data_IF_383109864167
#
_entry.id   IF_383109864167
#
_cell.length_a   1.000
_cell.length_b   1.000
_cell.length_c   1.000
_cell.angle_alpha   90.00
_cell.angle_beta   90.00
_cell.angle_gamma   90.00
#
_symmetry.space_group_name_H-M   'P 1'
#
loop_
_entity.id
_entity.type
_entity.pdbx_description
1 polymer ?
#
# COMPACT_ATOMS: atom_id res chain seq x y z
N UNK A 1 -60.60 16.76 -7.56
CA UNK A 1 -61.28 17.64 -6.76
C UNK A 1 -60.30 19.00 -6.50
N UNK A 2 -59.60 19.59 -7.94
CA UNK A 2 -59.94 21.49 -8.11
C UNK A 2 -58.43 22.24 -7.54
N UNK A 3 -57.72 22.00 -8.29
CA UNK A 3 -57.11 23.41 -8.87
C UNK A 3 -57.90 24.79 -8.84
N UNK A 4 -57.19 25.71 -8.99
CA UNK A 4 -55.74 26.38 -9.49
C UNK A 4 -55.90 27.85 -9.45
N UNK A 5 -54.84 28.93 -9.56
CA UNK A 5 -54.33 29.70 -10.07
C UNK A 5 -53.91 31.12 -9.02
N UNK A 6 -53.34 31.80 -9.35
CA UNK A 6 -52.50 32.34 -11.20
C UNK A 6 -51.60 33.76 -10.30
N UNK A 7 -50.59 33.74 -10.97
CA UNK A 7 -50.27 35.06 -11.42
C UNK A 7 -49.67 36.19 -10.61
N UNK A 8 -48.86 37.06 -10.30
CA UNK A 8 -48.94 38.49 -10.83
C UNK A 8 -47.45 38.91 -11.07
N UNK A 9 -47.14 39.54 -12.39
CA UNK A 9 -45.84 39.80 -12.59
C UNK A 9 -45.71 41.41 -12.14
N UNK A 10 -45.01 41.75 -12.00
CA UNK A 10 -44.47 43.60 -12.25
C UNK A 10 -43.37 43.97 -12.41
N UNK A 11 -43.22 44.54 -13.50
CA UNK A 11 -41.94 45.38 -14.02
C UNK A 11 -42.11 47.18 -13.32
N UNK A 12 -40.88 47.59 -13.60
CA UNK A 12 -40.73 49.05 -13.50
C UNK A 12 -39.15 49.38 -14.10
N UNK A 13 -39.03 49.83 -15.17
CA UNK A 13 -37.91 50.80 -16.05
C UNK A 13 -37.78 51.62 -15.03
N UNK A 14 -35.98 52.26 -15.39
CA UNK A 14 -35.31 53.58 -16.01
C UNK A 14 -35.29 54.18 -14.76
N UNK A 15 -33.84 55.44 -14.80
CA UNK A 15 -33.53 56.43 -15.76
C UNK A 15 -32.78 56.64 -15.30
N UNK A 16 -32.02 56.91 -17.00
CA UNK A 16 -30.51 57.83 -17.09
C UNK A 16 -30.43 59.48 -16.75
N UNK A 17 -29.53 59.61 -16.71
CA UNK A 17 -28.88 61.05 -16.53
C UNK A 17 -27.29 61.18 -16.68
N UNK A 18 -26.97 61.56 -18.03
CA UNK A 18 -26.18 62.21 -18.23
C UNK A 18 -25.95 63.62 -18.45
N UNK A 19 -24.86 64.12 -17.60
CA UNK A 19 -24.63 65.60 -17.56
C UNK A 19 -22.90 66.08 -17.98
N UNK A 20 -22.87 66.47 -18.89
CA UNK A 20 -21.81 67.33 -19.52
C UNK A 20 -20.97 68.48 -19.01
N UNK A 21 -19.68 68.50 -20.00
CA UNK A 21 -18.96 69.59 -20.05
C UNK A 21 -18.12 70.33 -19.10
N UNK A 22 -16.70 70.42 -19.07
CA UNK A 22 -16.17 71.65 -19.51
C UNK A 22 -14.69 71.14 -19.64
N UNK A 23 -13.67 71.96 -20.90
CA UNK A 23 -12.62 71.92 -21.68
C UNK A 23 -12.14 73.60 -20.89
N UNK A 24 -10.86 73.42 -20.68
CA UNK A 24 -9.82 74.21 -20.39
C UNK A 24 -8.54 73.71 -20.48
N UNK A 25 -7.45 75.30 -21.58
CA UNK A 25 -6.62 74.78 -21.92
C UNK A 25 -5.31 74.59 -21.35
N UNK A 26 -3.95 74.02 -22.10
CA UNK A 26 -2.74 73.68 -22.41
C UNK A 26 -2.03 74.72 -21.55
N UNK A 27 -0.55 73.86 -21.23
CA UNK A 27 0.91 74.50 -20.73
C UNK A 27 1.78 73.27 -21.58
N UNK A 28 2.18 73.16 -22.73
CA UNK A 28 3.44 72.80 -22.71
C UNK A 28 4.17 73.13 -22.31
N UNK A 29 5.57 71.88 -21.57
CA UNK A 29 6.84 72.29 -21.05
C UNK A 29 7.70 70.74 -21.89
N UNK A 30 8.25 70.58 -22.49
CA UNK A 30 9.57 69.79 -22.71
C UNK A 30 10.12 69.41 -21.88
N UNK A 31 10.01 68.21 -21.37
CA UNK A 31 11.27 67.63 -20.56
C UNK A 31 12.10 66.31 -21.21
N UNK A 32 13.03 66.26 -21.92
CA UNK A 32 13.75 64.56 -22.48
C UNK A 32 13.66 64.09 -21.31
N UNK A 33 12.90 62.58 -21.57
CA UNK A 33 12.88 61.35 -21.11
C UNK A 33 13.95 60.56 -21.85
N UNK A 34 15.11 60.27 -20.62
CA UNK A 34 16.25 59.20 -21.29
C UNK A 34 15.22 57.79 -21.73
N UNK A 35 15.09 57.44 -22.52
CA UNK A 35 14.83 55.96 -22.66
C UNK A 35 15.53 54.67 -22.30
N UNK A 36 15.26 54.04 -20.68
CA UNK A 36 15.87 53.22 -20.80
C UNK A 36 15.64 51.50 -21.26
N UNK A 37 15.69 51.07 -22.25
CA UNK A 37 15.20 49.82 -22.75
C UNK A 37 16.03 48.79 -21.68
N UNK A 38 14.81 48.38 -20.89
CA UNK A 38 15.53 47.26 -19.96
C UNK A 38 14.94 46.10 -20.98
N UNK A 39 15.36 45.69 -21.61
CA UNK A 39 15.39 44.34 -22.64
C UNK A 39 15.38 43.02 -20.94
N UNK A 40 13.88 42.46 -20.94
CA UNK A 40 13.59 41.49 -20.37
C UNK A 40 14.28 40.66 -20.70
N UNK A 41 15.38 39.91 -20.64
CA UNK A 41 15.90 38.42 -21.56
C UNK A 41 14.66 37.64 -21.01
N UNK A 42 13.62 37.37 -20.87
CA UNK A 42 12.79 35.77 -20.46
C UNK A 42 13.76 34.82 -21.37
N UNK A 43 14.93 34.43 -20.46
CA UNK A 43 14.98 32.99 -20.57
C UNK A 43 14.19 32.06 -20.05
N UNK A 44 13.38 31.67 -20.81
CA UNK A 44 12.55 30.36 -20.66
C UNK A 44 13.65 29.56 -20.91
N UNK A 45 14.10 29.13 -19.53
CA UNK A 45 14.48 27.28 -19.40
C UNK A 45 13.75 26.32 -20.17
N UNK A 46 13.48 26.18 -21.67
CA UNK A 46 12.73 24.85 -21.98
C UNK A 46 13.81 23.94 -21.92
N UNK A 47 13.65 23.63 -20.31
CA UNK A 47 14.42 22.61 -20.15
C UNK A 47 13.76 20.88 -21.08
N UNK A 48 14.29 20.70 -22.14
CA UNK A 48 14.28 19.72 -22.93
C UNK A 48 15.62 18.79 -22.21
N UNK A 49 15.23 18.20 -21.02
CA UNK A 49 16.84 17.36 -20.96
C UNK A 49 15.68 16.27 -19.95
N UNK A 50 15.51 15.22 -20.61
CA UNK A 50 15.22 13.77 -20.47
C UNK A 50 14.29 14.33 -18.73
N UNK A 51 13.25 13.04 -18.71
CA UNK A 51 12.17 13.38 -18.12
C UNK A 51 12.61 12.55 -16.65
N UNK A 52 12.96 13.65 -15.66
CA UNK A 52 13.23 13.35 -14.49
C UNK A 52 12.04 12.83 -13.83
N UNK A 53 12.48 11.73 -12.61
CA UNK A 53 11.26 10.77 -12.25
C UNK A 53 10.39 12.22 -11.77
N UNK A 54 9.03 12.62 -12.24
CA UNK A 54 8.45 13.22 -11.02
C UNK A 54 7.84 12.86 -9.83
N UNK A 55 7.82 11.17 -9.75
CA UNK A 55 7.54 10.77 -8.50
C UNK A 55 8.52 10.98 -7.27
N UNK A 56 9.82 10.95 -7.63
CA UNK A 56 10.82 10.87 -6.67
C UNK A 56 10.95 12.55 -6.05
N UNK A 57 10.83 13.07 -4.60
CA UNK A 57 10.84 14.14 -4.21
C UNK A 57 11.92 14.24 -3.52
N UNK A 58 12.68 13.23 -3.03
CA UNK A 58 13.96 13.35 -2.23
C UNK A 58 15.13 12.41 -2.63
N UNK A 59 15.97 13.24 -2.42
CA UNK A 59 17.62 12.88 -3.15
C UNK A 59 18.10 11.37 -2.51
N UNK A 60 17.65 10.96 -1.29
CA UNK A 60 18.46 9.79 -1.03
C UNK A 60 16.89 9.10 -0.37
N UNK A 61 16.31 8.29 -1.11
CA UNK A 61 14.89 8.06 -0.86
C UNK A 61 15.17 6.56 0.25
N UNK A 62 14.43 6.51 0.97
CA UNK A 62 14.82 5.39 2.12
C UNK A 62 13.69 4.80 2.63
N UNK A 63 12.96 3.67 2.36
CA UNK A 63 11.80 2.51 2.96
C UNK A 63 11.13 2.85 4.27
N UNK A 64 10.09 3.52 4.12
CA UNK A 64 9.29 3.76 5.47
C UNK A 64 9.45 2.14 6.24
N UNK A 65 10.23 2.53 7.60
CA UNK A 65 9.68 1.32 8.89
C UNK A 65 8.96 1.77 9.69
N UNK A 66 8.42 0.35 10.30
CA UNK A 66 7.76 1.13 11.72
C UNK A 66 7.97 1.67 12.37
N UNK A 67 6.76 2.59 13.05
CA UNK A 67 7.35 3.63 13.99
C UNK A 67 7.66 2.99 15.75
N UNK A 68 8.60 2.98 16.17
CA UNK A 68 8.99 2.51 17.57
C UNK A 68 7.60 2.73 18.61
N UNK A 69 7.19 1.60 18.96
CA UNK A 69 5.99 1.49 19.78
C UNK A 69 6.35 1.92 21.67
N UNK A 70 4.87 2.38 21.96
CA UNK A 70 5.82 2.86 23.41
C UNK A 70 5.27 1.41 24.57
N UNK A 71 5.87 1.66 25.23
CA UNK A 71 5.33 0.27 26.63
C UNK A 71 4.11 0.43 26.38
N UNK A 72 3.69 -0.85 26.69
CA UNK A 72 2.39 -1.32 26.50
C UNK A 72 1.61 -1.14 27.67
N UNK A 73 0.50 -0.50 27.77
CA UNK A 73 -0.32 0.56 29.18
C UNK A 73 -1.63 -0.34 28.97
N UNK A 74 -2.37 -1.16 27.70
CA UNK A 74 -3.73 -2.02 27.42
C UNK A 74 -3.33 -2.95 27.48
N UNK A 75 -4.08 -4.60 27.91
CA UNK A 75 -4.10 -5.93 28.00
C UNK A 75 -4.42 -5.57 26.67
N UNK A 76 -3.59 -6.33 25.26
CA UNK A 76 -4.03 -6.58 24.33
C UNK A 76 -5.29 -7.53 24.12
N UNK A 77 -6.49 -7.20 23.30
CA UNK A 77 -7.31 -7.82 22.62
C UNK A 77 -7.32 -9.41 22.66
N UNK A 78 -8.48 -9.77 22.78
CA UNK A 78 -8.50 -11.90 22.73
C UNK A 78 -7.07 -12.10 23.11
N UNK A 79 -6.75 -13.23 22.47
CA UNK A 79 -5.86 -14.21 23.28
C UNK A 79 -4.32 -13.84 22.89
N UNK A 80 -3.05 -13.74 23.32
CA UNK A 80 -1.74 -13.79 23.05
C UNK A 80 -1.43 -15.10 23.47
N UNK A 81 -0.47 -15.45 22.48
CA UNK A 81 0.58 -16.85 22.48
C UNK A 81 2.24 -16.52 22.63
N UNK A 82 2.69 -17.12 23.01
CA UNK A 82 4.20 -16.47 22.73
C UNK A 82 4.73 -17.40 21.42
N UNK A 83 5.42 -16.57 20.40
CA UNK A 83 6.04 -17.16 19.40
C UNK A 83 7.19 -17.75 19.99
N UNK A 84 8.15 -17.24 20.64
CA UNK A 84 9.54 -17.48 20.74
C UNK A 84 10.67 -16.80 20.40
N UNK A 85 9.74 -15.56 19.67
CA UNK A 85 10.62 -14.49 18.70
C UNK A 85 10.18 -13.36 18.75
N UNK A 86 11.23 -11.97 17.49
CA UNK A 86 10.70 -11.79 16.98
C UNK A 86 9.46 -11.79 15.98
N UNK A 87 8.16 -11.25 15.52
CA UNK A 87 7.59 -12.19 14.46
C UNK A 87 7.96 -11.07 13.58
N UNK A 88 8.46 -11.42 12.21
CA UNK A 88 8.77 -10.56 11.25
C UNK A 88 7.66 -10.90 10.60
N UNK A 89 6.51 -11.96 10.19
CA UNK A 89 5.92 -11.71 9.15
C UNK A 89 4.67 -12.73 9.17
N UNK A 90 3.66 -13.15 8.79
CA UNK A 90 2.47 -13.85 9.17
C UNK A 90 1.56 -14.05 7.86
N UNK A 91 1.05 -14.88 7.46
CA UNK A 91 0.07 -15.67 6.94
C UNK A 91 -0.84 -16.70 7.14
N UNK A 92 -2.02 -16.30 6.76
CA UNK A 92 -2.70 -17.22 7.34
C UNK A 92 -4.00 -18.15 6.25
N UNK A 93 -4.30 -19.43 6.37
CA UNK A 93 -4.92 -19.94 5.55
C UNK A 93 -5.87 -21.34 6.40
N UNK A 94 -6.50 -21.53 5.97
CA UNK A 94 -7.47 -23.26 6.13
C UNK A 94 -7.36 -23.28 7.74
N UNK A 95 -7.63 -22.04 8.61
CA UNK A 95 -7.20 -22.31 9.84
C UNK A 95 -6.05 -22.18 10.55
N UNK A 96 -4.81 -22.52 9.59
CA UNK A 96 -3.54 -22.58 9.85
C UNK A 96 -2.98 -21.48 9.92
N UNK A 97 -1.78 -20.75 10.85
CA UNK A 97 -1.06 -19.25 10.68
C UNK A 97 0.09 -20.01 10.48
N UNK A 98 0.66 -19.41 9.40
CA UNK A 98 2.51 -19.39 9.26
C UNK A 98 3.20 -18.08 10.07
N UNK A 99 4.20 -18.26 10.91
CA UNK A 99 4.62 -17.47 11.50
C UNK A 99 6.01 -17.28 10.77
N UNK A 100 6.58 -16.18 10.62
CA UNK A 100 8.03 -15.89 10.35
C UNK A 100 8.77 -15.28 11.32
N UNK A 101 9.75 -15.89 12.08
CA UNK A 101 10.75 -15.47 13.41
C UNK A 101 11.94 -14.64 12.76
N UNK A 102 12.47 -13.57 13.49
CA UNK A 102 13.36 -13.21 12.98
C UNK A 102 14.97 -14.08 13.55
N UNK A 103 15.70 -14.40 12.45
CA UNK A 103 16.79 -15.15 12.67
C UNK A 103 17.04 -16.78 12.57
N UNK A 104 15.45 -16.85 11.99
CA UNK A 104 15.35 -18.34 11.73
C UNK A 104 14.86 -19.14 10.57
N UNK A 105 15.58 -19.70 9.90
CA UNK A 105 15.28 -20.45 8.64
C UNK A 105 14.31 -21.25 8.63
N UNK A 106 13.08 -21.18 8.90
CA UNK A 106 12.16 -21.60 9.29
C UNK A 106 10.81 -20.34 9.07
N UNK A 107 9.45 -21.66 9.09
CA UNK A 107 8.15 -20.90 9.26
C UNK A 107 7.47 -21.91 10.34
N UNK A 108 6.96 -21.30 11.23
CA UNK A 108 6.16 -22.02 12.39
C UNK A 108 4.47 -21.84 12.09
N UNK A 109 4.14 -22.99 11.97
CA UNK A 109 2.58 -23.58 11.85
C UNK A 109 2.14 -23.53 12.61
N UNK A 110 0.90 -22.19 13.56
CA UNK A 110 -0.08 -22.96 14.21
C UNK A 110 -1.25 -23.19 14.02
N UNK A 111 -2.20 -24.03 14.70
CA UNK A 111 -3.35 -24.43 14.78
C UNK A 111 -4.10 -23.19 15.19
N UNK A 112 -4.79 -22.39 14.56
CA UNK A 112 -5.72 -21.44 14.90
C UNK A 112 -6.93 -21.61 15.92
N UNK A 113 -7.69 -22.64 15.89
CA UNK A 113 -8.46 -23.38 16.67
C UNK A 113 -7.90 -23.51 18.35
N UNK A 114 -6.57 -24.23 18.43
CA UNK A 114 -5.83 -24.34 19.40
C UNK A 114 -4.47 -23.33 19.31
N UNK A 115 -3.84 -21.98 18.91
CA UNK A 115 -3.27 -21.50 19.01
C UNK A 115 -1.93 -21.60 19.94
N UNK A 116 -2.41 -22.19 20.86
CA UNK A 116 -1.36 -22.41 22.16
C UNK A 116 -0.84 -23.80 22.29
N UNK A 117 -0.91 -24.52 20.81
CA UNK A 117 -0.55 -25.98 20.80
C UNK A 117 0.74 -25.31 20.19
N UNK A 118 1.66 -26.54 20.24
CA UNK A 118 2.79 -26.78 19.79
C UNK A 118 3.35 -26.18 18.65
N UNK A 119 3.78 -25.12 18.13
CA UNK A 119 3.64 -25.11 16.26
C UNK A 119 4.76 -25.94 15.36
N UNK A 120 4.13 -26.65 14.43
CA UNK A 120 5.06 -27.61 13.51
C UNK A 120 5.95 -26.06 12.56
N UNK A 121 7.35 -27.07 12.93
CA UNK A 121 8.30 -26.22 11.98
C UNK A 121 8.69 -26.81 10.61
N UNK A 122 8.55 -26.05 9.61
CA UNK A 122 8.68 -26.32 8.03
C UNK A 122 10.12 -25.38 8.03
N UNK A 123 10.95 -26.31 7.69
CA UNK A 123 12.50 -25.46 7.50
C UNK A 123 12.60 -25.03 6.39
N UNK A 124 13.34 -23.89 6.16
CA UNK A 124 13.57 -23.54 4.81
C UNK A 124 14.80 -23.61 4.61
N UNK A 125 15.50 -22.71 3.11
CA UNK A 125 16.87 -23.22 2.91
C UNK A 125 17.74 -21.44 3.69
N UNK A 126 16.74 -20.26 3.98
CA UNK A 126 16.88 -19.19 4.58
C UNK A 126 16.01 -18.64 5.24
N UNK A 127 16.32 -17.11 5.99
CA UNK A 127 15.26 -16.63 6.83
C UNK A 127 13.89 -16.25 5.82
N UNK A 128 12.97 -16.19 6.27
CA UNK A 128 11.83 -15.82 5.69
C UNK A 128 11.47 -13.98 5.30
N UNK A 129 11.45 -13.25 4.87
CA UNK A 129 11.68 -12.18 4.46
C UNK A 129 9.84 -11.36 4.45
N UNK A 130 9.36 -12.08 3.61
CA UNK A 130 7.44 -12.33 3.86
C UNK A 130 6.10 -13.46 4.00
N UNK A 131 5.45 -13.48 4.18
CA UNK A 131 4.90 -14.07 4.13
C UNK A 131 3.48 -14.27 3.32
N UNK A 132 2.77 -14.68 2.73
CA UNK A 132 1.47 -14.26 1.86
C UNK A 132 0.65 -15.37 1.56
N UNK A 133 -0.33 -15.25 1.96
CA UNK A 133 -1.24 -16.81 1.24
C UNK A 133 -1.63 -16.23 -0.51
N UNK A 134 -1.01 -16.90 -1.13
CA UNK A 134 -1.59 -16.85 -2.73
C UNK A 134 -2.59 -18.11 -3.05
N UNK A 135 -3.56 -17.85 -3.87
CA UNK A 135 -4.51 -18.47 -4.13
C UNK A 135 -4.33 -19.74 -2.87
N UNK A 136 -4.58 -19.87 -2.07
CA UNK A 136 -4.89 -20.63 -0.64
C UNK A 136 -3.26 -21.00 -0.07
N UNK A 137 -2.45 -21.30 -0.78
CA UNK A 137 -1.02 -21.36 -0.76
C UNK A 137 -0.16 -20.13 0.42
N UNK A 138 0.70 -20.83 1.38
CA UNK A 138 1.32 -20.32 1.85
C UNK A 138 2.87 -19.88 0.96
N UNK A 139 2.93 -18.82 0.36
CA UNK A 139 4.61 -18.89 -0.05
C UNK A 139 5.17 -17.41 1.06
N UNK A 140 6.53 -18.15 1.33
CA UNK A 140 7.44 -17.49 1.96
C UNK A 140 8.62 -17.36 1.07
N UNK A 141 9.11 -15.63 1.01
CA UNK A 141 10.32 -15.08 0.24
C UNK A 141 11.22 -15.20 1.04
N UNK A 142 12.58 -15.72 0.49
CA UNK A 142 13.95 -16.09 0.87
C UNK A 142 14.79 -15.25 0.34
N UNK A 143 14.54 -13.93 0.71
CA UNK A 143 16.07 -12.48 0.07
C UNK A 143 17.10 -13.60 0.17
N UNK A 144 17.96 -13.72 0.98
CA UNK A 144 19.13 -14.03 1.21
C UNK A 144 19.68 -15.63 0.04
N UNK A 145 18.45 -16.55 0.38
CA UNK A 145 18.66 -17.74 -0.25
C UNK A 145 18.12 -17.19 -1.95
N UNK A 146 17.56 -16.14 -2.41
CA UNK A 146 17.03 -16.11 -4.24
C UNK A 146 16.04 -16.87 -4.28
N UNK A 147 14.98 -17.00 -3.50
CA UNK A 147 14.51 -18.00 -3.27
C UNK A 147 12.93 -17.47 -2.97
N UNK A 148 11.68 -18.31 -3.59
CA UNK A 148 10.66 -18.86 -2.43
C UNK A 148 10.18 -19.80 -2.22
N UNK A 149 9.06 -20.19 -1.28
CA UNK A 149 8.78 -21.40 -1.22
C UNK A 149 7.30 -21.80 -1.06
N UNK A 150 6.48 -22.57 -1.65
CA UNK A 150 5.44 -22.61 -1.44
C UNK A 150 5.34 -23.97 0.02
N UNK A 151 4.46 -22.99 0.63
CA UNK A 151 4.31 -24.58 1.76
C UNK A 151 2.97 -24.98 2.05
N UNK A 152 2.76 -26.25 1.80
CA UNK A 152 1.66 -27.01 1.39
C UNK A 152 1.28 -27.10 3.78
N UNK A 153 0.69 -26.56 4.38
CA UNK A 153 0.17 -26.40 5.29
C UNK A 153 -0.42 -27.32 5.79
N UNK A 154 -0.92 -28.68 5.29
CA UNK A 154 -1.12 -29.82 5.57
C UNK A 154 -0.12 -30.73 5.86
N UNK A 155 0.64 -30.51 5.31
CA UNK A 155 1.58 -31.95 5.42
C UNK A 155 3.07 -30.99 6.05
N UNK A 156 3.08 -29.91 6.03
CA UNK A 156 4.45 -29.22 6.25
C UNK A 156 6.11 -29.49 5.87
N UNK A 157 5.25 -29.34 4.07
CA UNK A 157 6.23 -29.52 3.26
C UNK A 157 6.63 -28.05 2.41
N UNK A 158 7.84 -27.68 2.29
CA UNK A 158 8.23 -26.71 1.54
C UNK A 158 8.84 -27.18 0.14
N UNK A 159 8.39 -26.63 -1.27
CA UNK A 159 8.62 -26.72 -2.27
C UNK A 159 9.49 -25.12 -2.82
N UNK A 160 10.91 -24.87 -2.99
CA UNK A 160 11.72 -24.00 -3.12
C UNK A 160 11.67 -23.88 -4.67
N UNK A 161 11.35 -22.53 -4.89
CA UNK A 161 11.69 -22.33 -6.53
C UNK A 161 12.83 -21.15 -6.38
N UNK A 162 13.76 -21.54 -7.18
CA UNK A 162 15.35 -20.56 -6.81
C UNK A 162 14.69 -19.10 -8.02
N UNK A 163 14.71 -17.82 -7.58
CA UNK A 163 14.94 -16.87 -8.50
C UNK A 163 15.96 -16.03 -8.89
N UNK A 164 16.02 -14.97 -10.16
CA UNK A 164 17.21 -14.47 -10.51
C UNK A 164 17.67 -13.24 -9.80
N UNK A 165 17.20 -13.04 -8.50
CA UNK A 165 17.02 -11.93 -7.48
C UNK A 165 16.93 -11.79 -6.54
N UNK A 166 16.82 -11.14 -5.53
CA UNK A 166 16.04 -10.77 -4.03
C UNK A 166 14.72 -10.72 -4.08
N UNK A 167 13.72 -11.94 -4.00
CA UNK A 167 12.58 -11.65 -3.82
C UNK A 167 11.83 -11.18 -2.74
N UNK A 168 10.81 -10.44 -2.55
CA UNK A 168 10.45 -9.55 -1.73
C UNK A 168 8.88 -9.55 -2.13
N UNK A 169 7.98 -10.05 -3.28
CA UNK A 169 6.51 -10.65 -3.06
C UNK A 169 6.77 -11.08 -4.19
N UNK A 170 5.11 -12.53 -3.92
CA UNK A 170 5.04 -13.28 -4.84
C UNK A 170 3.45 -13.11 -5.25
N UNK A 171 2.87 -13.04 -6.63
CA UNK A 171 1.62 -13.25 -6.74
C UNK A 171 1.45 -14.03 -7.19
N UNK A 172 0.12 -14.40 -8.14
CA UNK A 172 -0.22 -15.43 -9.06
C UNK A 172 -1.14 -14.81 -10.16
N UNK A 173 -0.49 -15.04 -11.32
CA UNK A 173 -1.55 -14.50 -12.38
C UNK A 173 -1.83 -15.74 -13.32
N UNK A 174 -3.34 -16.14 -13.54
CA UNK A 174 -3.89 -17.15 -13.82
C UNK A 174 -2.46 -18.32 -13.42
N UNK A 175 -2.18 -19.16 -14.87
CA UNK A 175 -0.90 -20.40 -14.35
C UNK A 175 0.34 -19.74 -13.84
N UNK A 176 0.82 -18.01 -14.29
CA UNK A 176 1.89 -17.37 -14.14
C UNK A 176 1.98 -17.33 -12.72
N UNK A 177 3.36 -16.94 -11.76
CA UNK A 177 3.57 -16.62 -11.14
C UNK A 177 4.72 -15.38 -10.99
N UNK A 178 4.49 -14.39 -10.40
CA UNK A 178 5.05 -12.87 -10.74
C UNK A 178 5.58 -12.72 -9.41
N UNK A 179 7.15 -12.34 -9.58
CA UNK A 179 7.77 -12.13 -8.32
C UNK A 179 8.71 -11.13 -8.80
N UNK A 180 8.31 -10.09 -7.46
CA UNK A 180 9.18 -9.05 -7.33
C UNK A 180 10.39 -9.34 -6.76
N UNK A 181 11.48 -8.18 -7.64
CA UNK A 181 12.67 -8.39 -7.25
C UNK A 181 13.45 -6.94 -7.26
N UNK A 182 13.63 -7.22 -5.55
CA UNK A 182 14.08 -5.95 -5.04
C UNK A 182 15.97 -5.27 -5.81
N UNK A 183 16.49 -6.10 -5.36
CA UNK A 183 18.24 -5.69 -5.94
C UNK A 183 18.09 -5.23 -7.52
N UNK A 184 17.23 -6.34 -8.17
CA UNK A 184 17.32 -6.40 -9.58
C UNK A 184 16.42 -5.28 -10.14
N UNK A 185 15.31 -4.41 -9.75
CA UNK A 185 14.59 -3.21 -9.42
C UNK A 185 13.74 -3.85 -10.92
N UNK A 186 13.04 -5.26 -10.97
CA UNK A 186 12.69 -5.63 -11.99
C UNK A 186 11.03 -6.73 -10.96
N UNK A 187 9.76 -7.10 -11.96
CA UNK A 187 9.37 -8.10 -11.59
C UNK A 187 10.06 -9.74 -13.04
N UNK A 188 9.90 -10.97 -12.21
CA UNK A 188 10.00 -11.60 -12.89
C UNK A 188 9.38 -12.47 -13.00
N UNK A 189 8.66 -12.94 -14.12
CA UNK A 189 7.22 -13.51 -14.82
C UNK A 189 7.99 -15.11 -14.81
N UNK A 190 7.40 -15.95 -13.74
CA UNK A 190 7.64 -17.41 -13.85
C UNK A 190 6.55 -18.38 -14.70
N UNK A 191 6.51 -19.79 -15.39
CA UNK A 191 5.29 -20.09 -15.62
C UNK A 191 5.11 -21.09 -15.24
N UNK A 192 3.79 -21.77 -15.36
CA UNK A 192 3.13 -22.84 -14.38
C UNK A 192 3.77 -23.68 -13.87
N UNK A 193 5.51 -24.42 -14.36
CA UNK A 193 6.21 -24.98 -14.26
C UNK A 193 7.81 -24.65 -13.79
N UNK A 194 7.36 -23.39 -13.27
CA UNK A 194 8.65 -22.05 -12.37
C UNK A 194 9.42 -21.91 -13.13
N UNK A 195 9.34 -22.26 -14.87
CA UNK A 195 10.35 -21.52 -15.58
C UNK A 195 10.12 -20.35 -16.16
N UNK A 196 11.07 -19.75 -15.66
CA UNK A 196 11.56 -17.95 -16.08
C UNK A 196 11.03 -18.01 -17.47
N UNK A 197 10.19 -16.61 -17.81
CA UNK A 197 9.26 -16.63 -19.03
C UNK A 197 10.13 -14.69 -19.22
N UNK A 198 10.04 -14.08 -18.16
CA UNK A 198 10.18 -13.11 -18.37
C UNK A 198 11.01 -12.19 -17.34
N UNK A 199 11.61 -11.16 -17.28
CA UNK A 199 11.99 -10.10 -16.43
C UNK A 199 11.58 -9.20 -16.84
N UNK A 200 10.41 -8.11 -15.77
CA UNK A 200 10.27 -6.75 -16.44
C UNK A 200 10.55 -6.26 -15.75
N UNK A 201 11.65 -4.91 -16.27
CA UNK A 201 12.30 -3.89 -15.81
C UNK A 201 12.48 -2.83 -16.73
N UNK A 202 11.44 -1.43 -15.72
CA UNK A 202 11.79 0.00 -16.08
C UNK A 202 11.60 1.04 -14.74
N UNK A 203 12.07 1.70 -15.15
CA UNK A 203 12.48 3.01 -14.05
C UNK A 203 11.49 2.86 -12.72
N UNK A 204 12.02 1.49 -12.19
CA UNK A 204 11.51 1.56 -11.02
C UNK A 204 13.18 1.43 -10.14
N UNK A 205 13.17 2.22 -8.88
CA UNK A 205 13.72 2.51 -7.85
C UNK A 205 13.80 0.87 -7.01
N UNK A 206 12.68 0.25 -6.72
CA UNK A 206 12.81 -0.74 -5.81
C UNK A 206 11.55 -2.02 -6.86
N UNK A 207 11.19 -3.19 -6.42
CA UNK A 207 10.45 -4.02 -6.19
C UNK A 207 10.12 -4.60 -5.28
N UNK A 208 9.34 -4.03 -4.40
CA UNK A 208 9.34 -4.08 -2.97
C UNK A 208 7.78 -5.41 -2.67
N UNK A 209 7.34 -5.30 -3.52
CA UNK A 209 6.30 -6.09 -3.61
C UNK A 209 5.08 -5.98 -5.04
N UNK A 210 4.76 -6.98 -5.72
CA UNK A 210 3.91 -7.38 -6.84
C UNK A 210 2.35 -8.21 -6.47
N UNK A 211 1.42 -7.34 -6.61
CA UNK A 211 -0.09 -7.43 -6.39
C UNK A 211 -0.75 -7.53 -7.39
N UNK A 212 -1.59 -8.54 -7.67
CA UNK A 212 -2.57 -8.92 -8.55
C UNK A 212 -4.14 -8.63 -8.15
N UNK A 213 -4.94 -7.50 -8.82
CA UNK A 213 -6.36 -7.38 -7.98
C UNK A 213 -7.40 -6.67 -9.03
N UNK A 214 -8.40 -7.16 -9.53
CA UNK A 214 -9.69 -6.42 -10.50
C UNK A 214 -9.14 -6.83 -12.34
N UNK A 215 -8.21 -7.91 -12.14
CA UNK A 215 -8.09 -7.49 -13.51
C UNK A 215 -6.67 -7.24 -14.30
N UNK A 216 -5.59 -6.55 -12.84
CA UNK A 216 -4.42 -6.01 -13.47
C UNK A 216 -3.19 -6.07 -12.57
N UNK A 217 -2.33 -6.01 -12.43
CA UNK A 217 -0.60 -6.35 -11.76
C UNK A 217 -0.36 -4.67 -11.78
N UNK A 218 -0.05 -4.28 -10.33
CA UNK A 218 1.06 -3.60 -10.07
C UNK A 218 1.95 -3.65 -9.17
N UNK A 219 3.48 -2.69 -9.24
CA UNK A 219 4.43 -3.13 -8.54
C UNK A 219 4.36 -2.00 -7.40
N UNK A 220 4.42 -2.29 -5.99
CA UNK A 220 4.98 -1.35 -5.13
C UNK A 220 6.63 -1.05 -5.29
N UNK A 221 6.79 0.45 -5.66
CA UNK A 221 7.91 0.76 -5.09
C UNK A 221 8.14 1.49 -3.81
N UNK A 222 9.01 1.11 -2.76
CA UNK A 222 8.72 1.72 -1.56
C UNK A 222 9.41 2.80 -1.36
N UNK A 223 10.59 3.23 -2.60
CA UNK A 223 11.78 3.90 -2.44
C UNK A 223 10.86 5.34 -3.33
N UNK A 224 10.22 5.07 -3.79
CA UNK A 224 9.19 6.19 -4.98
C UNK A 224 8.03 6.39 -4.24
N UNK A 225 8.01 5.58 -3.47
CA UNK A 225 6.58 5.85 -2.55
C UNK A 225 5.38 5.56 -3.36
N UNK A 226 5.23 4.59 -4.31
CA UNK A 226 4.09 4.47 -5.44
C UNK A 226 4.30 2.96 -6.02
N UNK A 227 2.93 3.34 -6.36
CA UNK A 227 2.30 2.00 -7.18
C UNK A 227 2.70 1.78 -8.49
N UNK A 228 2.96 1.21 -9.22
CA UNK A 228 3.30 1.14 -11.32
C UNK A 228 2.40 0.07 -11.54
N UNK A 229 1.69 0.80 -12.43
CA UNK A 229 0.87 -0.62 -13.42
C UNK A 229 2.36 -1.57 -13.45
N UNK A 230 1.68 -2.91 -13.95
CA UNK A 230 2.58 -3.88 -14.49
C UNK A 230 1.35 -4.21 -15.63
N UNK A 231 1.64 -4.20 -16.90
CA UNK A 231 1.54 -4.65 -18.49
C UNK A 231 2.27 -6.03 -18.52
N UNK A 232 0.83 -7.32 -18.17
CA UNK A 232 1.49 -8.59 -18.25
C UNK A 232 1.53 -8.87 -19.81
N UNK A 233 1.22 -8.17 -20.40
CA UNK A 233 1.09 -8.66 -22.23
C UNK A 233 1.72 -8.07 -23.02
N UNK A 234 2.19 -7.03 -22.49
CA UNK A 234 3.29 -5.53 -22.96
C UNK A 234 4.69 -6.15 -22.76
N UNK A 235 4.55 -7.22 -21.62
CA UNK A 235 5.56 -6.83 -20.47
C UNK A 235 6.49 -5.74 -19.64
N UNK A 236 5.75 -4.22 -19.52
CA UNK A 236 6.25 -3.19 -19.37
C UNK A 236 5.60 -2.53 -17.92
N UNK A 237 6.33 -1.70 -17.35
CA UNK A 237 6.02 -1.14 -16.47
C UNK A 237 5.48 0.01 -16.80
N UNK A 238 4.18 0.92 -16.74
CA UNK A 238 3.42 1.48 -17.06
C UNK A 238 2.93 2.93 -16.16
N UNK A 239 2.22 3.60 -16.18
CA UNK A 239 1.58 4.89 -14.88
C UNK A 239 1.96 4.77 -13.84
N UNK A 240 2.66 5.45 -12.87
CA UNK A 240 3.17 5.15 -11.77
C UNK A 240 2.23 6.09 -10.62
N UNK A 241 1.58 6.04 -9.85
CA UNK A 241 0.96 6.95 -8.77
C UNK A 241 1.43 6.88 -7.48
N UNK A 242 1.41 7.96 -6.65
CA UNK A 242 1.82 8.21 -5.29
C UNK A 242 1.52 7.79 -4.25
N UNK A 243 2.09 6.42 -3.76
CA UNK A 243 1.25 5.96 -2.62
C UNK A 243 1.84 6.30 -1.26
N UNK A 244 1.28 7.70 -1.02
CA UNK A 244 1.65 8.90 0.23
C UNK A 244 3.56 9.15 0.06
N UNK A 245 3.53 9.02 1.49
CA UNK A 245 4.92 9.46 1.18
C UNK A 245 5.90 8.38 2.26
N UNK A 246 5.79 7.46 2.52
CA UNK A 246 6.52 6.39 3.15
C UNK A 246 5.58 4.90 3.25
N UNK A 247 5.15 4.90 1.63
CA UNK A 247 4.42 2.78 1.42
C UNK A 247 5.03 2.47 2.00
N UNK A 248 4.86 1.59 2.92
CA UNK A 248 4.71 0.03 3.87
C UNK A 248 4.46 -0.99 3.29
N UNK A 249 3.37 -1.44 3.29
CA UNK A 249 3.25 -2.46 3.56
C UNK A 249 1.81 -2.31 2.61
N UNK A 250 1.45 -3.66 1.34
CA UNK A 250 0.40 -3.67 0.65
C UNK A 250 -0.88 -4.89 0.70
N UNK A 251 -1.83 -4.93 0.50
CA UNK A 251 -2.81 -5.95 0.44
C UNK A 251 -3.70 -5.94 -0.45
N UNK A 252 -4.92 -7.17 -1.17
CA UNK A 252 -5.94 -6.80 -2.34
C UNK A 252 -7.22 -6.62 -1.83
N UNK A 253 -7.87 -6.56 -1.72
CA UNK A 253 -9.54 -6.33 -1.51
C UNK A 253 -10.22 -7.04 -2.26
N UNK A 254 -11.17 -7.44 -2.56
CA UNK A 254 -12.38 -8.54 -3.24
C UNK A 254 -13.25 -7.58 -4.27
N UNK A 255 -12.66 -6.08 -4.12
CA UNK A 255 -13.38 -4.98 -5.34
C UNK A 255 -12.53 -4.74 -6.24
N UNK A 256 -11.00 -6.08 -6.24
CA UNK A 256 -10.24 -5.56 -7.37
C UNK A 256 -9.38 -4.47 -7.30
N UNK A 257 -9.18 -3.54 -5.39
CA UNK A 257 -8.23 -2.50 -5.21
C UNK A 257 -6.76 -3.32 -4.82
N UNK A 258 -5.51 -2.72 -4.89
CA UNK A 258 -4.69 -2.52 -3.58
C UNK A 258 -5.03 -1.72 -2.81
N UNK A 259 -4.74 -2.09 -2.00
CA UNK A 259 -4.60 -1.23 -0.48
C UNK A 259 -3.34 -1.05 0.35
N UNK A 260 -3.01 0.25 0.26
CA UNK A 260 -1.82 0.75 0.46
C UNK A 260 -1.40 1.12 1.62
N UNK A 261 -0.46 1.17 3.02
CA UNK A 261 -0.66 1.43 3.99
C UNK A 261 0.96 2.50 3.98
N UNK A 262 0.67 4.13 4.08
CA UNK A 262 1.33 5.21 4.59
C UNK A 262 1.50 5.41 5.52
N UNK A 263 3.14 4.84 6.03
CA UNK A 263 3.67 4.86 7.26
C UNK A 263 4.16 6.07 7.93
N UNK A 264 4.77 7.34 6.91
CA UNK A 264 5.25 8.41 7.39
C UNK A 264 4.05 9.50 7.41
N UNK A 265 3.21 9.29 6.99
CA UNK A 265 1.90 10.54 6.78
C UNK A 265 0.30 9.67 7.53
N UNK A 266 0.74 8.66 7.92
CA UNK A 266 -0.45 7.76 8.50
C UNK A 266 -1.51 7.31 7.96
N UNK A 267 -1.87 6.67 6.76
CA UNK A 267 -3.02 6.89 5.96
C UNK A 267 -3.52 5.54 5.09
N UNK A 268 -4.10 5.08 5.02
CA UNK A 268 -4.92 3.71 4.24
C UNK A 268 -4.97 4.43 2.48
N UNK A 269 -4.54 3.97 1.72
CA UNK A 269 -4.58 4.37 0.28
C UNK A 269 -5.10 3.10 -0.19
N UNK A 270 -6.17 3.14 -1.31
CA UNK A 270 -6.87 2.31 -2.23
C UNK A 270 -6.81 2.99 -3.71
N UNK A 271 -6.61 1.80 -4.32
CA UNK A 271 -5.90 1.55 -5.80
C UNK A 271 -6.75 0.56 -6.67
N UNK A 272 -7.39 0.90 -7.71
CA UNK A 272 -7.68 0.12 -9.12
C UNK A 272 -6.71 -0.19 -9.21
N UNK A 273 -6.40 -0.80 -10.50
CA UNK A 273 -5.31 -1.45 -10.92
C UNK A 273 -5.26 -1.50 -11.95
N UNK A 274 -6.29 -1.53 -13.13
CA UNK A 274 -6.74 -1.18 -14.62
C UNK A 274 -8.10 -0.32 -14.71
N UNK A 275 -8.02 0.50 -15.07
CA UNK A 275 -6.76 1.69 -15.36
C UNK A 275 -6.35 1.95 -13.57
N UNK A 276 -5.05 2.20 -13.99
CA UNK A 276 -4.30 2.80 -12.21
C UNK A 276 -5.08 3.90 -11.84
N UNK A 277 -5.96 3.74 -10.56
CA UNK A 277 -6.35 5.04 -10.24
C UNK A 277 -6.21 4.95 -8.70
N UNK A 278 -6.34 6.08 -7.85
CA UNK A 278 -6.20 6.47 -6.53
C UNK A 278 -8.00 6.82 -5.90
N UNK A 279 -8.25 5.49 -5.59
CA UNK A 279 -9.90 5.54 -5.32
C UNK A 279 -10.18 6.11 -3.79
N UNK A 280 -9.24 5.78 -2.87
CA UNK A 280 -9.76 6.32 -1.59
C UNK A 280 -8.70 6.45 -0.62
N UNK A 281 -8.44 7.73 0.42
CA UNK A 281 -7.67 7.79 0.95
C UNK A 281 -7.92 7.91 1.97
N UNK A 282 -7.82 7.30 3.12
CA UNK A 282 -8.32 7.62 4.77
C UNK A 282 -7.24 7.61 5.52
N UNK A 283 -7.32 9.02 6.64
CA UNK A 283 -6.39 9.36 7.31
C UNK A 283 -6.50 7.80 8.02
N UNK A 284 -5.37 7.42 8.74
CA UNK A 284 -5.07 6.70 10.19
C UNK A 284 -3.51 6.87 10.71
N UNK A 285 -4.15 7.70 11.64
CA UNK A 285 -2.85 8.25 12.20
C UNK A 285 -2.29 7.25 13.93
N UNK A 286 -1.07 7.32 14.06
CA UNK A 286 -0.41 6.86 15.07
C UNK A 286 0.06 5.43 14.28
N UNK A 287 0.93 5.72 13.29
CA UNK A 287 2.20 4.94 12.87
C UNK A 287 1.38 3.47 11.85
N UNK A 288 1.23 4.26 11.13
CA UNK A 288 0.27 3.07 10.37
C UNK A 288 1.07 2.12 8.89
N UNK A 289 1.04 0.83 9.83
CA UNK A 289 2.20 0.00 8.72
C UNK A 289 1.52 -1.36 7.95
N UNK A 290 1.42 -2.45 8.68
CA UNK A 290 0.73 -3.48 8.68
C UNK A 290 -0.51 -3.32 8.02
N UNK A 291 -0.94 -4.00 6.85
CA UNK A 291 -2.46 -4.18 6.51
C UNK A 291 -2.80 -5.92 6.01
N UNK A 292 -3.84 -5.61 6.46
CA UNK A 292 -4.60 -6.96 5.67
C UNK A 292 -6.04 -7.01 5.33
N UNK A 293 -6.22 -7.51 5.06
CA UNK A 293 -8.36 -7.65 4.17
C UNK A 293 -9.09 -8.70 4.64
N UNK A 294 -10.07 -8.24 5.98
CA UNK A 294 -10.85 -9.59 5.80
C UNK A 294 -12.50 -9.38 4.74
N UNK A 295 -12.08 -10.14 3.75
CA UNK A 295 -13.15 -10.32 3.14
C UNK A 295 -14.74 -10.57 3.41
N UNK A 296 -14.84 -11.31 4.15
CA UNK A 296 -16.34 -11.41 4.90
C UNK A 296 -16.80 -10.53 5.81
N UNK A 297 -16.20 -9.70 6.34
CA UNK A 297 -16.48 -7.88 7.04
C UNK A 297 -16.04 -7.36 6.22
N UNK A 298 -15.61 -7.15 5.12
CA UNK A 298 -15.13 -6.05 4.17
C UNK A 298 -14.49 -5.00 4.77
N UNK A 299 -13.46 -5.48 5.58
CA UNK A 299 -12.83 -4.81 6.49
C UNK A 299 -11.18 -4.25 6.74
N UNK A 300 -10.71 -3.67 6.32
CA UNK A 300 -9.20 -3.74 5.86
C UNK A 300 -8.65 -3.14 7.66
N UNK A 301 -8.00 -4.23 8.02
CA UNK A 301 -7.15 -3.78 9.24
C UNK A 301 -5.73 -3.26 9.26
N UNK A 302 -5.48 -2.20 9.81
CA UNK A 302 -4.39 -1.74 9.73
C UNK A 302 -3.69 -2.01 11.09
N UNK A 303 -2.06 -1.87 11.35
CA UNK A 303 -1.80 -1.86 12.58
C UNK A 303 -1.32 -0.08 12.98
N UNK A 304 -1.16 -0.06 14.31
CA UNK A 304 -0.54 1.38 14.53
C UNK A 304 0.52 1.41 15.37
N UNK A 305 1.66 0.96 14.86
CA UNK A 305 2.90 0.78 15.68
C UNK A 305 2.96 1.84 16.92
N UNK A 306 2.75 3.43 16.67
CA UNK A 306 2.86 4.39 17.84
C UNK A 306 1.45 4.62 18.81
N UNK A 307 1.02 3.35 18.46
CA UNK A 307 -0.35 3.18 19.79
C UNK A 307 -0.31 1.77 20.25
N UNK A 308 0.07 0.78 19.93
CA UNK A 308 -0.02 -0.53 19.90
C UNK A 308 -1.57 -0.77 20.00
N UNK A 309 -2.11 -0.78 18.62
CA UNK A 309 -3.17 -0.60 18.32
C UNK A 309 -3.61 -1.27 17.17
N UNK A 310 -4.78 -2.36 16.46
CA UNK A 310 -5.23 -2.17 15.44
C UNK A 310 -6.35 -1.53 15.21
N UNK A 311 -6.56 -1.17 13.90
CA UNK A 311 -8.15 -0.15 13.84
C UNK A 311 -8.63 -1.23 12.31
N UNK A 312 -9.84 -1.09 12.33
CA UNK A 312 -10.61 -1.88 10.80
C UNK A 312 -11.46 -0.82 10.23
N UNK A 313 -11.01 -0.98 9.20
CA UNK A 313 -12.16 0.02 8.01
C UNK A 313 -13.14 -0.94 7.33
N UNK A 314 -14.50 -0.52 7.70
CA UNK A 314 -14.91 -0.92 6.14
C UNK A 314 -14.59 0.05 5.06
N UNK A 315 -14.44 -0.89 4.12
CA UNK A 315 -13.78 -0.38 2.92
C UNK A 315 -14.85 -0.59 1.87
N UNK A 316 -15.92 -0.68 1.87
CA UNK A 316 -16.97 -1.05 0.72
C UNK A 316 -17.39 -0.06 0.31
N UNK A 317 -17.55 1.51 0.83
CA UNK A 317 -18.47 2.57 0.36
C UNK A 317 -17.10 3.76 -0.34
N UNK A 318 -17.56 4.80 -0.50
CA UNK A 318 -16.53 5.66 -1.07
C UNK A 318 -15.99 6.56 -0.11
N UNK A 319 -15.95 6.55 1.31
CA UNK A 319 -15.06 6.80 2.42
C UNK A 319 -15.14 5.76 3.12
N UNK A 320 -13.70 5.09 3.55
CA UNK A 320 -13.58 3.73 4.45
C UNK A 320 -14.08 4.51 5.72
N UNK A 321 -14.49 3.87 6.62
CA UNK A 321 -15.45 3.93 8.21
C UNK A 321 -14.57 3.02 8.62
N UNK A 322 -14.33 3.58 10.11
CA UNK A 322 -13.53 2.57 11.33
C UNK A 322 -14.94 2.14 12.18
N UNK A 323 -14.44 0.79 11.92
CA UNK A 323 -15.63 -0.26 12.63
C UNK A 323 -14.74 -0.83 14.03
N UNK A 324 -13.61 -1.08 14.16
CA UNK A 324 -12.69 -1.62 15.49
C UNK A 324 -11.95 -0.62 15.32
N UNK A 325 -11.30 -0.93 16.89
CA UNK A 325 -10.11 -0.22 17.64
C UNK A 325 -9.69 -0.96 18.76
N UNK A 326 -8.66 -1.82 18.49
CA UNK A 326 -8.58 -2.57 19.34
C UNK A 326 -6.96 -2.39 20.00
N UNK A 327 -6.68 -2.99 21.35
CA UNK A 327 -5.64 -2.53 21.59
C UNK A 327 -4.62 -3.67 21.53
N UNK A 328 -3.41 -3.83 21.02
CA UNK A 328 -2.43 -4.83 20.71
C UNK A 328 -1.27 -5.58 21.63
N UNK A 329 -0.27 -6.30 21.25
CA UNK A 329 0.93 -6.70 21.52
C UNK A 329 1.75 -5.64 21.24
N UNK A 330 2.98 -4.94 21.39
CA UNK A 330 3.99 -4.16 21.48
C UNK A 330 4.40 -4.44 20.15
N UNK A 331 4.73 -3.65 19.43
CA UNK A 331 5.19 -3.57 17.85
C UNK A 331 4.81 -4.45 17.11
N UNK A 332 3.43 -3.74 16.76
CA UNK A 332 2.49 -4.68 15.78
C UNK A 332 2.61 -4.39 14.59
N UNK A 333 3.92 -5.40 14.10
CA UNK A 333 4.77 -4.51 12.58
C UNK A 333 3.59 -5.79 11.60
N UNK A 334 3.57 -6.93 11.95
CA UNK A 334 2.43 -7.42 11.04
C UNK A 334 1.11 -7.99 11.84
N UNK A 335 0.04 -8.39 10.23
CA UNK A 335 -0.99 -8.44 10.35
C UNK A 335 -1.74 -9.18 9.50
N UNK A 336 -2.59 -10.13 9.77
CA UNK A 336 -3.35 -11.36 8.95
C UNK A 336 -4.34 -11.70 9.40
N UNK A 337 -5.25 -12.01 8.09
CA UNK A 337 -6.51 -12.57 8.64
C UNK A 337 -6.85 -13.48 8.06
N UNK A 338 -7.77 -14.86 8.79
CA UNK A 338 -7.72 -16.14 8.09
C UNK A 338 -8.93 -16.06 7.36
N UNK A 339 -9.13 -16.25 6.62
CA UNK A 339 -10.23 -16.22 5.50
C UNK A 339 -11.81 -17.13 5.86
N UNK A 340 -11.47 -18.60 6.67
CA UNK A 340 -12.31 -19.26 6.84
C UNK A 340 -13.41 -18.95 8.55
N UNK A 341 -12.07 -18.06 9.09
CA UNK A 341 -12.93 -17.90 10.75
C UNK A 341 -13.12 -16.38 10.78
N UNK A 342 -12.43 -15.02 10.08
CA UNK A 342 -12.15 -13.63 10.18
C UNK A 342 -11.41 -13.39 11.13
N UNK A 343 -10.88 -14.67 11.76
CA UNK A 343 -9.90 -14.23 12.92
C UNK A 343 -8.66 -13.29 12.33
N UNK A 344 -8.11 -12.44 13.25
CA UNK A 344 -7.60 -11.05 12.94
C UNK A 344 -6.00 -11.79 13.81
N UNK A 345 -4.76 -11.79 13.05
CA UNK A 345 -3.99 -12.02 13.85
C UNK A 345 -2.56 -10.81 13.50
N UNK A 346 -2.21 -10.76 14.86
CA UNK A 346 -1.02 -9.80 14.65
C UNK A 346 0.03 -10.72 15.24
N UNK A 347 1.62 -9.74 14.83
CA UNK A 347 2.74 -10.26 14.98
C UNK A 347 3.73 -9.40 15.60
N UNK A 348 4.14 -9.63 17.15
CA UNK A 348 4.70 -8.43 17.72
C UNK A 348 6.36 -8.67 17.38
N UNK A 349 6.83 -7.18 16.70
CA UNK A 349 8.24 -7.58 16.56
C UNK A 349 8.85 -7.25 18.02
N UNK A 350 8.62 -7.68 19.21
CA UNK A 350 9.24 -6.99 20.16
C UNK A 350 8.88 -8.18 21.48
N UNK A 351 9.16 -9.60 20.86
CA UNK A 351 8.87 -10.72 21.42
C UNK A 351 7.83 -10.85 22.45
N UNK A 352 6.32 -10.18 22.44
CA UNK A 352 5.21 -10.25 23.42
C UNK A 352 4.07 -11.36 22.27
N UNK A 353 4.82 -11.63 21.28
CA UNK A 353 4.34 -12.70 20.79
C UNK A 353 3.15 -12.98 19.35
N UNK A 354 2.81 -13.87 19.33
CA UNK A 354 1.22 -13.76 18.89
C UNK A 354 -0.17 -13.61 19.57
N UNK A 355 -0.60 -12.37 18.97
CA UNK A 355 -2.01 -12.15 19.39
C UNK A 355 -3.02 -12.65 18.24
N UNK A 356 -4.11 -13.08 18.86
CA UNK A 356 -5.39 -13.86 18.23
C UNK A 356 -6.65 -13.29 18.39
N UNK A 357 -7.26 -12.32 17.11
CA UNK A 357 -8.67 -11.89 17.85
C UNK A 357 -9.89 -11.90 17.10
N UNK A 358 -10.72 -12.65 17.87
CA UNK A 358 -12.27 -12.62 16.92
C UNK A 358 -13.08 -11.17 17.57
N UNK A 359 -13.02 -10.67 16.28
CA UNK A 359 -13.57 -9.39 16.23
C UNK A 359 -15.48 -9.95 16.75
#
# INVERSE_FOLDING_TARGET
VTAPSALRTSSSRSSSSRTSRRRGPVRTRSLAALAITSALVLTGCSDTGAGGDQLQVVENPERASAAPSPATTEDPAGRVVPAGGDVTDLAATDGTLAAALAGEDAVHLHDLDDPGAAPRTVRLPGEAGSLRTVDGTIVATMPDAKAFARIDVATGTAEVVEVDGVPTGVAADGDRTLVALRDAKAVQVLDADDSPVRTVRDDLYSADDVLVAGGGAVVLDQLRTAVFSLDLADHTIGEGLRAGQGAADATTDEYGRVLVTDARNGALLAFDTDPLLLRQRQPVPGGAYGVAYDAKRHVAWVTLTERNEVVGYDVRGGQPEEKFRLPTVRQPDSVTVDEQTSQVVIGSAAEEGIQVITP
#
